data_IF_091676780984
#
_entry.id   IF_091676780984
#
_cell.length_a   1.000
_cell.length_b   1.000
_cell.length_c   1.000
_cell.angle_alpha   90.00
_cell.angle_beta   90.00
_cell.angle_gamma   90.00
#
_symmetry.space_group_name_H-M   'P 1'
#
loop_
_entity.id
_entity.type
_entity.pdbx_description
1 polymer ?
#
# COMPACT_ATOMS: atom_id res chain seq x y z
N UNK A 1 -27.27 -6.17 30.28
CA UNK A 1 -26.45 -6.46 31.17
C UNK A 1 -24.98 -5.85 30.85
N UNK A 2 -24.53 -5.56 30.49
CA UNK A 2 -23.41 -4.66 31.43
C UNK A 2 -22.80 -3.25 30.31
N UNK A 3 -23.04 -2.08 30.75
CA UNK A 3 -22.43 -0.99 29.70
C UNK A 3 -22.04 -0.11 30.70
N UNK A 4 -21.93 -0.71 31.98
CA UNK A 4 -21.89 0.57 33.21
C UNK A 4 -20.26 1.14 33.54
N UNK A 5 -18.96 0.32 32.77
CA UNK A 5 -17.76 1.12 32.93
C UNK A 5 -17.23 1.54 31.75
N UNK A 6 -17.89 2.54 31.34
CA UNK A 6 -16.87 2.98 30.14
C UNK A 6 -16.28 4.25 30.59
N UNK A 7 -14.83 4.51 30.06
CA UNK A 7 -14.18 5.50 30.35
C UNK A 7 -14.20 6.26 29.25
N UNK A 8 -14.04 7.45 29.51
CA UNK A 8 -13.95 8.54 28.15
C UNK A 8 -13.15 8.35 27.67
N UNK A 9 -12.87 8.34 26.39
CA UNK A 9 -11.37 8.00 25.82
C UNK A 9 -11.52 9.40 24.55
N UNK A 10 -10.46 9.76 24.65
CA UNK A 10 -9.30 11.64 24.25
C UNK A 10 -9.27 11.47 22.95
N UNK A 11 -8.75 9.73 22.13
CA UNK A 11 -8.35 9.54 20.98
C UNK A 11 -9.67 9.99 20.03
N UNK A 12 -9.29 10.63 18.70
CA UNK A 12 -10.06 11.00 18.02
C UNK A 12 -9.80 9.46 16.64
N UNK A 13 -10.43 8.82 16.35
CA UNK A 13 -10.76 7.40 15.15
C UNK A 13 -10.50 8.27 13.96
N UNK A 14 -10.04 7.77 12.78
CA UNK A 14 -10.56 8.34 11.27
C UNK A 14 -10.67 6.83 10.65
N UNK A 15 -11.16 7.04 9.37
CA UNK A 15 -11.14 5.86 8.47
C UNK A 15 -10.04 6.66 7.43
N UNK A 16 -9.92 5.60 6.88
CA UNK A 16 -8.75 6.10 5.33
C UNK A 16 -9.33 7.37 4.90
N UNK A 17 -10.79 7.63 4.45
CA UNK A 17 -11.41 8.46 3.25
C UNK A 17 -11.17 9.77 4.46
N UNK A 18 -10.51 9.55 6.19
CA UNK A 18 -10.13 10.70 7.23
C UNK A 18 -11.80 11.04 7.22
N UNK A 19 -12.57 10.50 7.39
CA UNK A 19 -13.95 10.49 8.03
C UNK A 19 -14.05 10.04 9.42
N UNK A 20 -14.34 10.97 10.52
CA UNK A 20 -14.63 10.87 11.74
C UNK A 20 -15.39 9.57 12.00
N UNK A 21 -14.86 8.63 13.13
CA UNK A 21 -15.44 7.52 13.55
C UNK A 21 -15.95 7.53 14.69
N UNK A 22 -17.44 7.82 15.27
CA UNK A 22 -17.97 8.33 16.68
C UNK A 22 -17.55 7.24 17.78
N UNK A 23 -16.94 7.23 17.86
CA UNK A 23 -16.45 6.55 19.56
C UNK A 23 -17.47 6.67 20.53
N UNK A 24 -17.83 5.54 21.35
CA UNK A 24 -18.73 5.53 22.46
C UNK A 24 -17.65 5.64 23.56
N UNK A 25 -16.73 4.67 23.75
CA UNK A 25 -15.76 5.01 24.99
C UNK A 25 -14.53 3.37 24.99
N UNK A 26 -13.91 3.62 25.74
CA UNK A 26 -13.05 2.50 25.94
C UNK A 26 -13.54 1.69 26.95
N UNK A 27 -13.08 0.59 27.42
CA UNK A 27 -13.54 -0.52 27.98
C UNK A 27 -12.44 -1.69 28.30
N UNK A 28 -12.00 -1.48 29.59
CA UNK A 28 -10.93 -3.51 30.26
C UNK A 28 -12.12 -4.40 29.79
N UNK A 29 -11.78 -5.25 28.71
CA UNK A 29 -12.45 -6.57 28.82
C UNK A 29 -11.77 -7.63 28.82
N UNK A 30 -12.17 -8.53 29.77
CA UNK A 30 -11.34 -9.97 29.86
C UNK A 30 -11.17 -10.51 28.40
N UNK A 31 -9.65 -10.99 27.58
CA UNK A 31 -9.47 -11.68 26.94
C UNK A 31 -8.68 -13.11 26.86
N UNK A 32 -9.07 -13.56 26.23
CA UNK A 32 -8.15 -15.24 25.77
C UNK A 32 -7.78 -16.07 24.42
N UNK A 33 -6.43 -15.78 24.40
CA UNK A 33 -6.13 -16.54 22.97
C UNK A 33 -5.01 -17.28 23.17
N UNK A 34 -4.67 -18.08 23.25
CA UNK A 34 -3.85 -19.72 23.34
C UNK A 34 -3.68 -19.52 24.78
N UNK A 35 -2.30 -19.64 25.32
CA UNK A 35 -2.19 -19.29 26.85
C UNK A 35 -1.83 -17.60 27.36
N UNK A 36 -2.78 -16.79 26.77
CA UNK A 36 -2.98 -15.77 26.92
C UNK A 36 -4.07 -15.54 27.66
N UNK A 37 -4.18 -14.85 28.94
CA UNK A 37 -5.34 -14.53 29.98
C UNK A 37 -5.43 -13.39 30.53
N UNK A 38 -6.01 -12.19 29.84
CA UNK A 38 -5.93 -10.70 30.72
C UNK A 38 -7.02 -9.74 30.17
N UNK A 39 -6.90 -9.43 31.19
CA UNK A 39 -7.62 -7.97 30.71
C UNK A 39 -6.99 -7.20 29.62
N UNK A 40 -7.55 -6.55 28.68
CA UNK A 40 -7.39 -5.57 27.31
C UNK A 40 -8.62 -4.39 26.91
N UNK A 41 -7.55 -2.96 26.28
CA UNK A 41 -8.76 -2.57 26.37
C UNK A 41 -9.18 -2.64 25.08
N UNK A 42 -10.93 -2.55 24.89
CA UNK A 42 -11.58 -2.72 23.63
C UNK A 42 -12.53 -1.27 23.50
N UNK A 43 -12.00 -0.48 22.48
CA UNK A 43 -12.89 0.94 21.97
C UNK A 43 -14.14 0.35 21.41
N UNK A 44 -14.85 1.12 21.77
CA UNK A 44 -16.24 0.85 21.56
C UNK A 44 -16.68 1.97 20.17
N UNK A 45 -17.22 1.90 19.32
CA UNK A 45 -17.84 2.85 17.93
C UNK A 45 -19.44 2.65 18.21
N UNK A 46 -19.68 3.62 17.80
CA UNK A 46 -21.39 3.56 17.80
C UNK A 46 -21.97 3.25 15.91
N UNK A 47 -20.86 3.08 15.33
CA UNK A 47 -21.71 2.43 14.18
C UNK A 47 -21.03 0.89 13.94
N UNK A 48 -21.76 0.07 13.40
CA UNK A 48 -21.44 -1.60 13.18
C UNK A 48 -20.84 -1.58 11.89
N UNK A 49 -19.05 -1.53 12.04
CA UNK A 49 -17.80 -1.55 11.20
C UNK A 49 -17.35 -2.48 11.64
N UNK A 50 -16.12 -3.50 10.99
CA UNK A 50 -15.59 -4.42 11.23
C UNK A 50 -14.92 -4.06 12.58
N UNK A 51 -14.91 -5.38 13.17
CA UNK A 51 -13.68 -5.49 14.39
C UNK A 51 -12.36 -5.06 13.91
N UNK A 52 -11.34 -4.19 14.45
CA UNK A 52 -10.37 -4.31 14.09
C UNK A 52 -9.22 -4.57 15.39
N UNK A 53 -8.45 -5.45 15.41
CA UNK A 53 -6.87 -5.65 16.47
C UNK A 53 -6.07 -4.53 16.39
N UNK A 54 -6.00 -3.76 17.28
CA UNK A 54 -5.03 -2.01 17.20
C UNK A 54 -3.46 -3.09 17.55
N UNK A 55 -3.05 -2.35 17.38
CA UNK A 55 -0.97 -2.42 17.79
C UNK A 55 -0.88 -2.87 19.16
N UNK A 56 -1.99 -1.55 20.06
CA UNK A 56 -1.75 -1.89 21.27
C UNK A 56 -2.03 -3.38 21.82
N UNK A 57 -2.92 -4.25 21.13
CA UNK A 57 -3.09 -5.97 21.38
C UNK A 57 -1.59 -7.18 20.44
N UNK A 58 -0.89 -6.47 20.25
CA UNK A 58 0.03 -6.89 19.79
C UNK A 58 0.99 -7.92 20.59
N UNK A 59 1.42 -6.96 21.55
CA UNK A 59 2.49 -7.16 22.46
C UNK A 59 1.56 -8.11 23.55
N UNK A 60 1.01 -8.07 24.49
CA UNK A 60 0.47 -8.80 24.47
C UNK A 60 0.22 -9.70 24.12
N UNK A 61 -0.59 -10.54 23.55
CA UNK A 61 -0.82 -11.32 22.24
C UNK A 61 0.34 -11.88 21.74
N UNK A 62 1.45 -11.66 22.00
CA UNK A 62 2.72 -12.11 21.21
C UNK A 62 2.77 -11.82 19.53
N UNK A 63 1.91 -10.94 19.10
CA UNK A 63 1.98 -11.13 17.46
C UNK A 63 3.01 -10.03 16.73
N UNK A 64 3.84 -10.86 16.50
CA UNK A 64 5.15 -10.60 16.11
C UNK A 64 4.83 -10.23 14.62
N UNK A 65 4.97 -9.36 13.58
CA UNK A 65 5.15 -8.89 12.26
C UNK A 65 6.51 -9.33 11.52
N UNK A 66 7.14 -9.90 11.35
CA UNK A 66 8.15 -10.65 10.98
C UNK A 66 8.51 -10.70 9.48
N UNK A 67 9.79 -9.99 8.57
CA UNK A 67 9.65 -9.34 7.04
C UNK A 67 9.48 -8.26 6.97
N UNK A 68 8.99 -7.47 7.59
CA UNK A 68 9.44 -5.79 7.67
C UNK A 68 10.66 -5.45 7.43
N UNK A 69 10.82 -4.68 6.26
CA UNK A 69 12.28 -4.23 6.11
C UNK A 69 13.02 -5.55 5.57
N UNK A 70 12.76 -6.34 5.95
CA UNK A 70 13.86 -8.15 5.43
C UNK A 70 14.48 -7.79 4.10
N UNK A 71 15.48 -7.13 3.92
CA UNK A 71 17.08 -7.29 2.77
C UNK A 71 16.78 -8.81 2.66
N UNK A 72 16.62 -9.30 2.16
CA UNK A 72 17.17 -10.57 1.81
C UNK A 72 18.07 -10.42 0.96
N UNK A 73 19.52 -10.59 1.86
CA UNK A 73 20.26 -10.71 0.60
C UNK A 73 20.32 -11.70 0.18
N UNK A 74 19.92 -11.81 -0.90
CA UNK A 74 20.16 -12.95 -1.86
C UNK A 74 21.33 -12.84 -2.57
N UNK A 75 22.08 -13.91 -2.88
CA UNK A 75 23.35 -13.80 -3.28
C UNK A 75 23.61 -12.87 -4.55
N UNK A 76 24.54 -12.32 -4.39
CA UNK A 76 25.16 -11.00 -4.93
C UNK A 76 24.75 -11.52 -6.32
N UNK A 77 23.92 -10.82 -7.19
CA UNK A 77 23.29 -11.17 -8.21
C UNK A 77 24.43 -10.59 -9.21
N UNK A 78 24.62 -12.19 -9.98
CA UNK A 78 25.58 -12.20 -10.84
C UNK A 78 25.41 -11.46 -12.17
N UNK A 79 26.25 -11.56 -12.72
CA UNK A 79 26.27 -11.02 -14.12
C UNK A 79 25.11 -11.93 -14.69
N UNK A 80 25.21 -13.26 -14.12
CA UNK A 80 24.45 -14.17 -15.37
C UNK A 80 23.08 -13.52 -15.16
N UNK A 81 22.79 -13.68 -14.12
CA UNK A 81 21.28 -12.79 -13.25
C UNK A 81 20.92 -11.47 -14.07
N UNK A 82 21.54 -10.72 -14.21
CA UNK A 82 21.06 -9.49 -15.42
C UNK A 82 21.11 -10.07 -16.53
N UNK A 83 22.20 -10.84 -17.52
CA UNK A 83 21.92 -11.41 -18.66
C UNK A 83 20.71 -12.32 -19.04
N UNK A 84 20.16 -13.02 -17.86
CA UNK A 84 18.76 -13.62 -17.59
C UNK A 84 17.68 -12.26 -18.11
N UNK A 85 17.79 -11.83 -17.22
CA UNK A 85 16.94 -10.36 -17.00
C UNK A 85 16.42 -10.09 -18.58
N UNK A 86 17.77 -9.06 -19.29
CA UNK A 86 17.85 -8.22 -20.25
C UNK A 86 17.55 -9.46 -21.53
N UNK A 87 17.60 -11.31 -21.73
CA UNK A 87 17.06 -11.78 -22.57
C UNK A 87 15.85 -11.93 -22.40
N UNK A 88 15.02 -12.43 -21.33
CA UNK A 88 13.61 -12.49 -21.00
C UNK A 88 13.10 -10.73 -20.91
N UNK A 89 13.32 -9.87 -21.31
CA UNK A 89 12.78 -8.40 -21.10
C UNK A 89 13.47 -7.69 -22.49
N UNK A 90 13.89 -8.38 -23.34
CA UNK A 90 14.41 -7.65 -24.53
C UNK A 90 13.99 -6.60 -25.04
N UNK A 91 12.60 -6.87 -25.21
CA UNK A 91 11.60 -5.60 -25.67
C UNK A 91 12.15 -4.33 -25.04
N UNK A 92 12.37 -4.73 -23.41
CA UNK A 92 12.20 -3.18 -22.77
C UNK A 92 13.50 -2.68 -22.63
N UNK A 93 14.59 -3.52 -23.01
CA UNK A 93 16.41 -3.32 -22.86
C UNK A 93 16.84 -2.84 -24.33
N UNK A 94 16.54 -2.47 -25.15
CA UNK A 94 16.22 -2.77 -26.89
C UNK A 94 16.58 -1.44 -26.86
N UNK A 95 17.54 -1.12 -28.07
CA UNK A 95 17.99 0.81 -28.25
C UNK A 95 16.34 0.76 -29.05
N UNK A 96 15.53 0.54 -29.77
CA UNK A 96 15.01 0.62 -30.21
C UNK A 96 13.63 1.56 -30.20
N UNK A 97 12.83 1.83 -30.09
CA UNK A 97 11.76 2.87 -30.00
C UNK A 97 10.49 1.59 -30.00
N UNK A 98 9.95 1.31 -29.55
CA UNK A 98 8.54 0.33 -29.15
C UNK A 98 7.81 0.62 -29.84
N UNK A 99 7.01 -0.40 -30.37
CA UNK A 99 5.70 0.07 -31.45
C UNK A 99 5.04 -0.61 -30.69
N UNK A 100 4.04 0.36 -30.99
CA UNK A 100 2.41 -0.74 -30.09
C UNK A 100 1.77 -1.29 -31.18
N UNK A 101 1.99 -2.85 -30.76
CA UNK A 101 1.95 -3.86 -31.64
C UNK A 101 0.42 -4.42 -31.58
N UNK A 102 -0.50 -3.77 -31.50
CA UNK A 102 -2.16 -4.00 -30.92
C UNK A 102 -2.85 -3.65 -31.97
N UNK A 103 -4.45 -3.62 -32.21
CA UNK A 103 -5.24 -3.18 -33.21
C UNK A 103 -5.22 -2.18 -34.00
N UNK A 104 -5.03 -1.94 -35.14
CA UNK A 104 -4.56 -0.61 -35.58
C UNK A 104 -5.92 0.48 -34.93
N UNK A 105 -5.18 1.35 -34.57
CA UNK A 105 -6.06 2.32 -33.67
C UNK A 105 -6.01 3.73 -34.64
N UNK A 106 -7.19 4.08 -35.00
CA UNK A 106 -7.42 5.33 -36.26
C UNK A 106 -7.53 6.48 -35.31
N UNK A 107 -7.04 7.41 -35.75
CA UNK A 107 -7.88 8.66 -34.64
C UNK A 107 -8.21 9.90 -36.04
N UNK A 108 -9.43 9.87 -35.74
CA UNK A 108 -10.37 10.89 -36.11
C UNK A 108 -10.00 12.00 -35.61
N UNK A 109 -9.13 12.78 -35.96
CA UNK A 109 -8.72 14.39 -35.94
C UNK A 109 -9.52 15.60 -36.75
N UNK A 110 -10.13 16.41 -36.02
CA UNK A 110 -10.73 17.47 -37.02
C UNK A 110 -9.52 18.42 -37.86
N UNK A 111 -9.56 18.15 -39.21
CA UNK A 111 -8.32 18.74 -39.96
C UNK A 111 -8.23 20.22 -39.47
N UNK A 112 -9.93 21.07 -39.48
CA UNK A 112 -9.70 22.64 -39.18
C UNK A 112 -8.80 23.34 -37.50
N UNK A 113 -8.33 21.93 -36.90
CA UNK A 113 -7.48 22.43 -35.74
C UNK A 113 -6.43 22.49 -35.92
N UNK A 114 -5.58 23.44 -35.46
CA UNK A 114 -3.88 23.66 -35.61
C UNK A 114 -2.96 22.57 -34.53
N UNK A 115 -2.27 22.02 -35.10
CA UNK A 115 -1.30 21.28 -34.09
C UNK A 115 -1.14 21.47 -33.08
N UNK A 116 -1.20 21.32 -31.81
CA UNK A 116 -0.63 22.17 -30.52
C UNK A 116 0.76 21.44 -29.97
N UNK A 117 2.20 22.17 -30.52
CA UNK A 117 3.49 21.21 -30.32
C UNK A 117 3.42 21.73 -28.57
N UNK A 118 3.53 20.62 -27.68
CA UNK A 118 3.87 20.54 -26.33
C UNK A 118 5.89 20.71 -26.38
N UNK A 119 5.88 21.12 -25.26
CA UNK A 119 7.75 21.22 -25.02
C UNK A 119 7.37 19.19 -24.25
N UNK A 120 8.64 18.44 -24.70
CA UNK A 120 8.34 17.31 -24.17
C UNK A 120 9.05 17.52 -22.48
N UNK A 121 8.46 16.43 -21.57
CA UNK A 121 8.71 16.01 -20.39
C UNK A 121 9.82 16.40 -20.26
N UNK A 122 10.71 17.19 -19.49
CA UNK A 122 11.97 16.57 -19.12
C UNK A 122 12.09 15.06 -18.07
N UNK A 123 12.63 14.24 -18.27
CA UNK A 123 12.93 12.51 -17.77
C UNK A 123 13.67 13.14 -16.50
N UNK A 124 13.05 12.75 -15.09
CA UNK A 124 14.07 12.64 -14.07
C UNK A 124 15.22 11.70 -14.25
N UNK A 125 16.03 12.12 -14.68
CA UNK A 125 17.49 11.75 -15.21
C UNK A 125 17.18 10.61 -16.24
N UNK A 126 17.47 11.07 -17.44
CA UNK A 126 17.94 10.06 -18.74
C UNK A 126 18.81 9.07 -18.28
N UNK A 127 18.46 7.69 -18.09
CA UNK A 127 19.03 6.69 -18.08
C UNK A 127 19.89 6.19 -19.51
N UNK A 128 19.21 6.66 -20.89
CA UNK A 128 20.11 6.89 -21.46
C UNK A 128 20.89 8.10 -22.24
N UNK A 129 21.92 8.33 -23.23
CA UNK A 129 22.22 9.41 -23.76
C UNK A 129 21.00 10.14 -24.64
N UNK A 130 21.11 11.46 -24.63
CA UNK A 130 20.10 12.18 -25.83
C UNK A 130 20.19 11.75 -26.94
N UNK A 131 19.22 11.09 -27.98
CA UNK A 131 18.80 10.75 -29.34
C UNK A 131 18.93 12.35 -29.78
#
# INVERSE_FOLDING_TARGET
>A
QSLQNQEKQKVTLKDYQGRQIPVLGKKQIHVQYGRFQDFLPLTIVKKKLPSLLGREWFEPLQITLSGIHEIRAEPEQTQDDFRRLETEFRDVFSNELGKYKGTPISFNLDPSIAPIRLKPRRVPFAIRPKV
#
